data_IF_256073502049
#
_entry.id   IF_256073502049
#
_cell.length_a   1.000
_cell.length_b   1.000
_cell.length_c   1.000
_cell.angle_alpha   90.00
_cell.angle_beta   90.00
_cell.angle_gamma   90.00
#
_symmetry.space_group_name_H-M   'P 1'
#
loop_
_entity.id
_entity.type
_entity.pdbx_description
1 polymer ?
#
# COMPACT_ATOMS: atom_id res chain seq x y z
N UNK A 1 27.67 -53.74 13.45
CA UNK A 1 27.26 -53.13 12.49
C UNK A 1 25.81 -52.24 12.25
N UNK A 2 25.81 -50.93 12.11
CA UNK A 2 24.27 -50.34 11.68
C UNK A 2 23.27 -50.45 12.80
N UNK A 3 22.69 -49.53 13.27
CA UNK A 3 22.32 -47.99 13.10
C UNK A 3 21.34 -47.63 12.51
N UNK A 4 20.13 -47.28 13.30
CA UNK A 4 19.60 -46.48 12.31
C UNK A 4 18.82 -45.27 13.54
N UNK A 5 18.63 -44.18 13.47
CA UNK A 5 18.64 -42.94 14.75
C UNK A 5 17.73 -42.34 13.87
N UNK A 6 16.00 -43.00 14.52
CA UNK A 6 15.02 -41.82 13.73
C UNK A 6 14.97 -40.69 14.74
N UNK A 7 15.39 -40.00 13.53
CA UNK A 7 15.18 -38.14 13.58
C UNK A 7 14.13 -37.87 14.28
N UNK A 8 13.54 -37.29 15.40
CA UNK A 8 12.24 -36.76 15.88
C UNK A 8 12.43 -35.47 15.45
N UNK A 9 11.60 -35.39 14.07
CA UNK A 9 11.28 -34.05 13.54
C UNK A 9 11.31 -32.92 14.62
N UNK A 10 12.13 -32.10 14.82
CA UNK A 10 12.26 -30.56 15.24
C UNK A 10 10.53 -30.30 15.21
N UNK A 11 9.80 -30.21 15.89
CA UNK A 11 8.70 -29.76 16.31
C UNK A 11 9.48 -27.56 15.71
N UNK A 12 9.50 -27.14 15.16
CA UNK A 12 8.87 -25.49 15.10
C UNK A 12 8.44 -25.25 15.81
N UNK A 13 8.86 -25.04 17.63
CA UNK A 13 7.37 -23.60 18.35
C UNK A 13 8.03 -22.47 17.47
N UNK A 14 6.74 -22.14 17.70
CA UNK A 14 7.19 -20.51 16.98
C UNK A 14 7.72 -19.68 18.26
N UNK A 15 8.91 -19.16 17.81
CA UNK A 15 9.66 -18.16 19.09
C UNK A 15 8.84 -17.52 18.59
N UNK A 16 8.32 -16.53 19.69
CA UNK A 16 7.61 -15.46 19.57
C UNK A 16 8.70 -14.27 19.99
N UNK A 17 8.74 -13.51 18.97
CA UNK A 17 9.65 -12.79 18.95
C UNK A 17 9.98 -11.98 17.55
N UNK A 18 8.66 -11.37 17.33
CA UNK A 18 7.74 -10.77 16.14
C UNK A 18 8.53 -9.72 15.89
N UNK A 19 9.68 -8.88 16.30
CA UNK A 19 10.33 -7.49 16.27
C UNK A 19 11.09 -7.96 15.44
N UNK A 20 12.20 -8.92 14.90
CA UNK A 20 13.27 -9.04 14.54
C UNK A 20 12.55 -9.33 12.91
N UNK A 21 11.74 -10.02 12.99
CA UNK A 21 10.59 -10.50 11.25
C UNK A 21 10.10 -9.25 10.61
N UNK A 22 10.02 -8.06 11.42
CA UNK A 22 9.05 -7.13 10.85
C UNK A 22 9.75 -6.34 10.26
N UNK A 23 11.12 -5.77 10.70
CA UNK A 23 12.20 -5.39 10.20
C UNK A 23 12.60 -5.68 8.80
N UNK A 24 13.24 -6.96 8.83
CA UNK A 24 13.20 -7.87 7.86
C UNK A 24 11.95 -7.96 6.75
N UNK A 25 11.22 -7.70 7.07
CA UNK A 25 9.99 -7.85 6.19
C UNK A 25 9.84 -6.35 5.40
N UNK A 26 10.05 -5.45 6.39
CA UNK A 26 10.08 -3.76 5.87
C UNK A 26 10.96 -3.42 4.63
N UNK A 27 12.50 -3.67 5.29
CA UNK A 27 13.86 -4.25 4.56
C UNK A 27 12.99 -4.58 3.39
N UNK A 28 12.68 -5.90 2.55
CA UNK A 28 11.91 -6.63 1.71
C UNK A 28 10.96 -5.79 0.68
N UNK A 29 9.96 -5.21 1.79
CA UNK A 29 8.97 -3.89 0.95
C UNK A 29 9.79 -3.09 0.36
N UNK A 30 11.20 -2.46 1.32
CA UNK A 30 11.33 -1.46 0.61
C UNK A 30 11.87 -1.79 -0.66
N UNK A 31 12.87 -2.84 -0.60
CA UNK A 31 13.96 -3.17 -1.74
C UNK A 31 12.93 -3.19 -3.09
N UNK A 32 11.85 -3.72 -2.49
CA UNK A 32 10.55 -4.08 -4.05
C UNK A 32 10.11 -3.35 -4.63
N UNK A 33 10.14 -2.05 -3.69
CA UNK A 33 9.05 -1.11 -3.82
C UNK A 33 10.23 0.09 -4.45
N UNK A 34 11.64 0.16 -3.94
CA UNK A 34 12.22 1.65 -4.35
C UNK A 34 12.55 1.47 -5.82
N UNK A 35 12.54 0.67 -7.06
CA UNK A 35 12.61 0.76 -8.49
C UNK A 35 11.80 1.81 -8.82
N UNK A 36 10.75 1.67 -8.20
CA UNK A 36 9.44 2.76 -8.69
C UNK A 36 9.98 4.13 -8.13
N UNK A 37 10.19 4.32 -7.38
CA UNK A 37 10.39 6.07 -6.71
C UNK A 37 11.45 6.90 -8.16
N UNK A 38 12.28 6.11 -8.59
CA UNK A 38 13.11 7.02 -9.40
C UNK A 38 12.04 7.10 -11.28
N UNK A 39 11.20 6.37 -11.29
CA UNK A 39 10.39 6.04 -12.50
C UNK A 39 8.88 7.07 -12.03
N UNK A 40 8.50 7.34 -10.89
CA UNK A 40 7.40 8.17 -10.92
C UNK A 40 7.62 9.72 -10.99
N UNK A 41 6.35 10.19 -11.66
CA UNK A 41 6.58 11.72 -11.92
C UNK A 41 5.33 12.23 -10.79
N UNK A 42 5.53 13.08 -9.97
CA UNK A 42 4.62 13.29 -9.26
C UNK A 42 3.95 15.08 -9.75
N UNK A 43 2.61 14.75 -9.78
CA UNK A 43 2.04 15.52 -10.29
C UNK A 43 0.60 16.11 -9.76
N UNK A 44 0.31 15.86 -8.36
CA UNK A 44 -0.21 16.52 -7.49
C UNK A 44 0.54 17.24 -6.12
N UNK A 45 1.27 18.05 -6.26
CA UNK A 45 2.25 18.57 -5.06
C UNK A 45 1.46 19.36 -3.85
N UNK A 46 1.07 19.13 -2.65
CA UNK A 46 0.48 19.36 -1.60
C UNK A 46 1.59 21.29 -1.36
N UNK A 47 0.53 21.92 -1.42
CA UNK A 47 0.66 23.35 -0.62
C UNK A 47 -0.41 23.77 0.19
N UNK A 48 1.01 24.48 1.72
CA UNK A 48 -0.11 24.67 2.67
C UNK A 48 0.23 26.24 2.64
N UNK A 49 -1.37 27.00 2.43
CA UNK A 49 -1.42 27.91 2.55
C UNK A 49 -1.14 28.78 3.94
N UNK A 50 -1.57 30.01 3.66
CA UNK A 50 -1.46 31.13 4.91
C UNK A 50 -2.43 30.87 5.99
N UNK A 51 -3.23 29.77 5.78
CA UNK A 51 -4.47 29.86 6.67
C UNK A 51 -4.31 28.56 6.93
N UNK A 52 -3.30 27.71 6.97
CA UNK A 52 -2.52 25.99 7.29
C UNK A 52 -3.33 25.11 6.62
N UNK A 53 -4.38 25.51 5.22
CA UNK A 53 -4.73 24.71 4.63
C UNK A 53 -4.30 23.71 3.40
N UNK A 54 -4.42 22.79 3.35
CA UNK A 54 -3.26 22.01 2.61
C UNK A 54 -4.35 22.24 0.70
N UNK A 55 -3.37 22.97 0.25
CA UNK A 55 -4.39 22.53 -1.51
C UNK A 55 -3.13 21.65 -2.08
N UNK A 56 -3.53 21.42 -3.10
CA UNK A 56 -2.71 20.86 -4.73
C UNK A 56 -2.84 21.21 -5.67
N UNK A 57 -1.20 21.54 -6.06
CA UNK A 57 -1.05 22.11 -7.38
C UNK A 57 -0.38 21.17 -8.18
N UNK A 58 -1.55 21.09 -9.70
CA UNK A 58 -1.73 20.20 -10.29
C UNK A 58 -0.44 20.75 -11.27
N UNK A 59 0.19 19.52 -12.08
CA UNK A 59 1.47 19.54 -13.31
C UNK A 59 0.20 19.29 -14.63
N UNK A 60 1.08 19.96 -16.00
CA UNK A 60 0.01 19.74 -17.12
C UNK A 60 -0.36 17.73 -17.48
N UNK A 61 -0.04 16.59 -16.18
CA UNK A 61 0.03 15.15 -16.70
C UNK A 61 -1.48 15.36 -15.96
N UNK A 62 -2.41 16.14 -15.04
CA UNK A 62 -3.66 16.54 -14.35
C UNK A 62 -4.44 15.70 -14.96
N UNK A 63 -4.89 16.27 -16.89
CA UNK A 63 -5.48 15.34 -17.71
C UNK A 63 -5.14 14.25 -18.13
N UNK A 64 -4.25 13.93 -18.21
CA UNK A 64 -4.23 12.60 -18.93
C UNK A 64 -4.08 11.66 -17.54
N UNK A 65 -4.19 12.08 -16.26
CA UNK A 65 -4.28 10.76 -15.20
C UNK A 65 -5.75 10.77 -15.35
N UNK A 66 -6.87 11.64 -15.00
CA UNK A 66 -8.11 11.65 -15.23
C UNK A 66 -8.65 10.74 -16.67
N UNK A 67 -8.18 11.21 -18.06
CA UNK A 67 -8.48 9.94 -19.13
C UNK A 67 -8.06 8.90 -18.74
N UNK A 68 -6.89 8.63 -18.04
CA UNK A 68 -6.84 7.18 -17.65
C UNK A 68 -7.68 6.85 -16.66
N UNK A 69 -8.16 7.07 -15.84
CA UNK A 69 -8.90 6.64 -14.71
C UNK A 69 -10.25 6.74 -15.32
N UNK A 70 -10.88 7.64 -16.32
CA UNK A 70 -11.83 7.23 -16.91
C UNK A 70 -11.96 6.15 -17.77
N UNK A 71 -10.95 6.09 -18.74
CA UNK A 71 -11.13 4.95 -19.12
C UNK A 71 -11.07 3.26 -18.88
N UNK A 72 -10.38 3.14 -17.40
CA UNK A 72 -10.18 2.27 -16.77
C UNK A 72 -11.34 1.81 -16.13
N UNK A 73 -12.06 3.01 -15.69
CA UNK A 73 -13.62 2.99 -14.84
C UNK A 73 -14.23 2.37 -16.08
N UNK A 74 -14.68 2.50 -17.35
CA UNK A 74 -15.53 2.53 -18.29
C UNK A 74 -15.07 1.38 -18.97
N UNK A 75 -13.90 0.82 -18.79
CA UNK A 75 -13.55 -0.80 -18.89
C UNK A 75 -14.61 -1.77 -18.25
N UNK A 76 -15.05 -1.85 -17.27
CA UNK A 76 -15.68 -1.98 -16.13
C UNK A 76 -16.95 -1.31 -15.58
N UNK A 77 -17.81 -0.71 -16.44
CA UNK A 77 -18.57 -0.36 -16.10
C UNK A 77 -19.16 0.60 -14.83
N UNK A 78 -17.84 1.07 -14.50
CA UNK A 78 -17.79 1.64 -13.17
C UNK A 78 -17.71 3.29 -13.36
N UNK A 79 -18.72 3.56 -11.92
CA UNK A 79 -18.10 5.15 -12.47
C UNK A 79 -16.66 5.73 -11.10
N UNK A 80 -16.46 6.45 -10.97
CA UNK A 80 -15.26 7.14 -10.55
C UNK A 80 -14.77 7.19 -9.24
N UNK A 81 -16.04 7.23 -8.29
CA UNK A 81 -16.35 6.86 -6.96
C UNK A 81 -17.28 5.03 -7.03
N UNK A 82 -16.88 4.37 -7.55
CA UNK A 82 -16.97 3.16 -7.37
C UNK A 82 -15.88 2.29 -7.64
N UNK A 83 -15.42 2.45 -8.64
CA UNK A 83 -13.64 2.39 -9.20
C UNK A 83 -12.70 1.78 -8.22
N UNK A 84 -12.38 2.57 -7.30
CA UNK A 84 -11.25 2.57 -6.16
C UNK A 84 -11.77 1.38 -5.49
N UNK A 85 -13.29 0.50 -4.93
CA UNK A 85 -13.22 -0.44 -4.51
C UNK A 85 -13.32 -1.94 -5.58
N UNK A 86 -13.12 -1.62 -6.90
CA UNK A 86 -13.35 -2.57 -7.84
C UNK A 86 -11.89 -3.35 -8.08
N UNK A 87 -11.44 -4.54 -7.68
CA UNK A 87 -10.19 -4.97 -7.53
C UNK A 87 -9.57 -5.19 -9.24
N UNK A 88 -10.35 -5.35 -9.56
CA UNK A 88 -9.59 -5.22 -11.18
C UNK A 88 -9.61 -3.88 -11.89
N UNK A 89 -10.21 -3.05 -11.12
CA UNK A 89 -10.06 -1.61 -11.36
C UNK A 89 -8.60 -1.04 -10.91
N UNK A 90 -8.09 -1.05 -9.42
CA UNK A 90 -7.01 -1.43 -9.30
C UNK A 90 -5.75 -2.12 -9.82
N UNK A 91 -6.14 -2.87 -10.59
CA UNK A 91 -4.55 -3.87 -10.96
C UNK A 91 -4.55 -3.20 -12.30
N UNK A 92 -5.63 -2.90 -13.06
CA UNK A 92 -5.81 -2.48 -14.64
C UNK A 92 -5.14 -0.87 -14.41
N UNK A 93 -5.49 -0.42 -13.26
CA UNK A 93 -4.84 1.16 -13.41
C UNK A 93 -3.16 1.24 -13.07
N UNK A 94 -3.15 0.54 -12.02
CA UNK A 94 -0.98 -0.14 -11.79
C UNK A 94 -0.94 -0.51 -12.90
N UNK A 95 -1.24 -1.54 -13.76
CA UNK A 95 -0.68 -1.89 -15.10
C UNK A 95 -0.78 -0.53 -16.29
N UNK A 96 -1.54 0.07 -16.30
CA UNK A 96 -1.27 1.19 -16.92
C UNK A 96 -0.85 2.21 -16.89
N UNK A 97 -0.27 2.95 -15.32
CA UNK A 97 0.50 3.60 -15.54
C UNK A 97 1.80 3.29 -15.01
N UNK A 98 2.20 1.50 -14.57
CA UNK A 98 3.24 1.24 -14.85
C UNK A 98 4.22 1.09 -16.09
N UNK A 99 3.15 0.84 -17.54
CA UNK A 99 3.31 0.79 -19.30
C UNK A 99 3.03 2.48 -19.33
N UNK A 100 3.05 3.80 -18.81
CA UNK A 100 3.57 5.23 -19.08
C UNK A 100 4.73 5.45 -18.54
N UNK A 101 5.36 6.09 -19.61
CA UNK A 101 6.74 6.84 -19.08
C UNK A 101 6.96 7.65 -18.15
N UNK A 102 7.56 7.68 -17.50
CA UNK A 102 7.88 8.35 -16.21
C UNK A 102 6.64 8.55 -15.45
N UNK A 103 5.50 7.46 -15.25
CA UNK A 103 4.68 6.89 -14.34
C UNK A 103 3.79 8.11 -13.61
N UNK A 104 3.57 9.09 -14.52
CA UNK A 104 2.74 10.25 -14.15
C UNK A 104 1.26 9.67 -13.13
N UNK A 105 1.32 10.54 -11.78
CA UNK A 105 0.21 9.26 -11.27
C UNK A 105 0.10 10.54 -9.66
N UNK A 106 -0.73 10.39 -9.37
CA UNK A 106 -1.46 10.90 -8.00
C UNK A 106 -1.39 9.74 -6.52
N UNK A 107 -1.63 9.98 -5.63
CA UNK A 107 -1.37 8.99 -3.98
C UNK A 107 -2.42 7.87 -4.55
N UNK A 108 -3.46 7.61 -5.58
CA UNK A 108 -4.66 6.75 -5.73
C UNK A 108 -3.59 5.56 -6.90
N UNK A 109 -2.97 6.55 -7.87
CA UNK A 109 -2.17 5.58 -9.25
C UNK A 109 -0.99 4.73 -8.08
N UNK A 110 -0.20 5.60 -7.18
CA UNK A 110 1.09 4.72 -6.36
C UNK A 110 0.83 3.83 -5.84
N UNK A 111 -0.82 4.16 -4.75
CA UNK A 111 -1.10 2.93 -3.78
C UNK A 111 -1.64 2.19 -4.82
N UNK A 112 -1.81 2.05 -6.08
CA UNK A 112 -2.79 0.71 -6.66
C UNK A 112 -1.11 0.25 -6.72
N UNK A 113 -0.19 0.85 -7.65
CA UNK A 113 1.08 0.32 -7.75
C UNK A 113 1.77 -0.56 -6.87
N UNK A 114 1.94 -0.08 -4.84
CA UNK A 114 2.25 -0.53 -4.39
C UNK A 114 1.63 -1.42 -4.02
N UNK A 115 0.02 -1.60 -3.75
CA UNK A 115 -0.58 -2.66 -3.62
C UNK A 115 -0.83 -3.97 -4.12
N UNK A 116 -0.44 -3.90 -5.96
CA UNK A 116 -0.24 -5.16 -6.30
C UNK A 116 1.07 -5.62 -6.08
N UNK A 117 1.81 -5.08 -6.32
CA UNK A 117 3.67 -5.28 -6.34
C UNK A 117 3.81 -5.96 -5.10
N UNK A 118 3.38 -5.67 -3.78
CA UNK A 118 3.31 -6.48 -2.55
C UNK A 118 2.53 -7.82 -2.56
N UNK A 119 1.13 -8.16 -3.46
CA UNK A 119 1.22 -9.55 -3.59
C UNK A 119 1.72 -10.32 -3.04
N UNK A 120 3.34 -10.81 -4.15
CA UNK A 120 3.82 -12.06 -3.81
C UNK A 120 4.45 -11.78 -2.47
N UNK A 121 4.91 -11.10 -1.54
CA UNK A 121 5.07 -10.69 -0.51
C UNK A 121 3.95 -10.86 0.78
N UNK A 122 3.51 -10.90 0.61
CA UNK A 122 2.03 -10.67 1.45
C UNK A 122 1.79 -12.16 1.09
N UNK A 123 1.50 -12.81 0.05
CA UNK A 123 1.15 -14.62 0.00
C UNK A 123 2.37 -15.17 1.30
N UNK A 124 3.73 -14.84 1.23
CA UNK A 124 4.87 -15.79 1.87
C UNK A 124 4.47 -15.35 2.96
N UNK A 125 3.92 -14.64 3.22
CA UNK A 125 4.30 -13.97 4.83
C UNK A 125 2.32 -14.02 5.70
N UNK A 126 1.41 -14.66 4.95
CA UNK A 126 0.01 -14.92 5.60
C UNK A 126 -0.45 -12.97 5.64
N UNK A 127 -0.08 -12.20 5.06
CA UNK A 127 -0.50 -10.96 5.64
C UNK A 127 -1.59 -10.65 4.16
N UNK A 128 -2.69 -9.44 4.37
CA UNK A 128 -3.36 -8.87 2.93
C UNK A 128 -2.95 -7.36 3.01
N UNK A 129 -3.37 -7.40 1.80
CA UNK A 129 -2.97 -5.87 1.19
C UNK A 129 -3.88 -5.20 0.67
N UNK A 130 -4.35 -4.38 1.34
CA UNK A 130 -5.04 -3.13 0.80
C UNK A 130 -5.09 -1.73 0.33
N UNK A 131 -5.58 -1.26 -0.13
CA UNK A 131 -5.74 0.08 -0.24
C UNK A 131 -6.66 0.97 0.20
N UNK A 132 -6.21 2.29 1.02
CA UNK A 132 -6.88 2.97 2.03
C UNK A 132 -7.13 4.12 1.45
N UNK A 133 -8.15 5.01 1.77
CA UNK A 133 -8.50 6.40 1.56
C UNK A 133 -8.20 6.59 2.87
N UNK A 134 -7.91 7.68 3.48
CA UNK A 134 -7.52 9.00 4.27
C UNK A 134 -8.30 10.02 4.15
N UNK A 135 -9.82 10.35 4.22
CA UNK A 135 -10.59 11.41 3.74
C UNK A 135 -10.06 12.59 4.64
N UNK A 136 -9.24 12.68 6.00
CA UNK A 136 -8.65 13.90 6.32
C UNK A 136 -7.45 14.29 6.20
N UNK A 137 -6.65 13.64 4.80
CA UNK A 137 -5.79 13.99 4.18
C UNK A 137 -5.79 13.96 2.58
N UNK A 138 -7.15 13.81 2.14
CA UNK A 138 -7.53 13.76 0.67
C UNK A 138 -6.36 12.58 0.13
N UNK A 139 -5.65 11.63 0.98
CA UNK A 139 -4.52 10.77 0.82
C UNK A 139 -5.07 9.41 0.24
N UNK A 140 -4.45 8.66 -0.65
CA UNK A 140 -4.83 7.20 -0.45
C UNK A 140 -3.29 6.28 -0.71
N UNK A 141 -3.37 5.12 0.38
CA UNK A 141 -1.57 4.74 1.05
C UNK A 141 -2.10 3.23 0.86
N UNK A 142 -0.88 2.48 0.97
CA UNK A 142 -1.30 1.26 1.42
C UNK A 142 -1.02 0.27 2.58
N UNK A 143 -2.08 -0.19 2.74
CA UNK A 143 -1.80 -1.06 4.46
C UNK A 143 -1.55 -2.45 3.81
N UNK A 144 -0.08 -3.05 4.72
CA UNK A 144 -0.02 -4.74 5.20
C UNK A 144 -0.23 -5.09 6.03
N UNK A 145 -1.25 -5.67 6.72
CA UNK A 145 -1.84 -6.20 7.75
C UNK A 145 -2.40 -7.84 8.10
N UNK A 146 -2.39 -8.01 9.03
CA UNK A 146 -2.70 -9.12 9.81
C UNK A 146 -4.60 -9.34 9.89
N UNK A 147 -4.44 -8.37 10.27
CA UNK A 147 -5.80 -7.65 9.95
C UNK A 147 -6.67 -8.35 9.12
N UNK A 148 -8.06 -8.95 9.10
CA UNK A 148 -9.04 -8.72 7.44
C UNK A 148 -10.21 -8.18 7.63
N UNK A 149 -10.07 -7.06 6.44
CA UNK A 149 -10.91 -6.09 6.45
C UNK A 149 -11.62 -6.53 5.18
N UNK A 150 -12.71 -6.01 5.17
CA UNK A 150 -14.18 -5.85 3.76
C UNK A 150 -13.53 -4.26 3.46
N UNK A 151 -13.84 -4.31 1.89
CA UNK A 151 -14.13 -3.06 1.17
C UNK A 151 -15.08 -2.34 1.46
N UNK A 152 -14.95 -0.70 1.90
CA UNK A 152 -15.95 -0.03 2.55
C UNK A 152 -15.72 -0.12 4.13
N UNK A 153 -14.91 -1.03 4.74
CA UNK A 153 -14.92 -1.00 6.15
C UNK A 153 -13.74 -0.26 6.67
N UNK A 154 -14.42 0.62 7.91
CA UNK A 154 -13.09 1.30 8.99
C UNK A 154 -11.89 0.73 9.45
N UNK A 155 -10.95 1.64 9.67
CA UNK A 155 -9.59 0.61 9.90
C UNK A 155 -9.73 0.76 11.32
N UNK A 156 -9.63 -0.13 12.07
CA UNK A 156 -9.26 0.09 13.72
C UNK A 156 -7.87 -0.15 14.30
N UNK A 157 -7.54 1.30 13.69
CA UNK A 157 -6.02 1.38 14.05
C UNK A 157 -5.58 1.25 15.51
N UNK A 158 -6.08 0.96 16.48
CA UNK A 158 -5.67 0.06 17.50
C UNK A 158 -5.12 -1.25 17.10
N UNK A 159 -5.74 -1.91 16.67
CA UNK A 159 -5.34 -3.37 16.42
C UNK A 159 -4.33 -3.14 15.49
N UNK A 160 -4.24 -2.38 14.33
CA UNK A 160 -3.14 -2.27 13.81
C UNK A 160 -1.68 -1.59 14.26
N UNK A 161 -2.07 -0.87 15.13
CA UNK A 161 -0.49 -0.59 15.97
C UNK A 161 -0.52 -1.71 16.70
N UNK A 162 -0.76 -2.55 17.57
CA UNK A 162 -0.28 -3.53 18.35
C UNK A 162 -0.21 -4.87 17.45
N UNK A 163 -0.83 -5.02 16.28
CA UNK A 163 -0.04 -6.10 15.00
C UNK A 163 1.65 -5.48 14.25
N UNK A 164 1.87 -4.57 14.32
CA UNK A 164 2.33 -3.60 13.83
C UNK A 164 3.03 -3.50 12.46
N UNK A 165 1.12 -3.14 11.98
CA UNK A 165 1.38 -3.10 10.62
C UNK A 165 1.83 -2.37 10.28
N UNK A 166 2.31 -2.62 8.67
CA UNK A 166 2.91 -1.84 7.57
C UNK A 166 2.62 -0.93 7.00
N UNK A 167 2.85 0.57 6.78
CA UNK A 167 2.36 1.30 5.62
C UNK A 167 3.30 1.46 4.31
N UNK A 168 2.44 1.20 3.19
CA UNK A 168 3.57 2.02 2.33
C UNK A 168 2.78 2.96 1.25
N UNK A 169 3.92 4.00 1.07
CA UNK A 169 3.49 5.08 0.49
C UNK A 169 4.51 5.44 -0.86
N UNK A 170 4.52 5.21 -1.75
CA UNK A 170 4.93 5.15 -2.90
C UNK A 170 5.14 6.35 -3.24
N UNK A 171 3.94 7.33 -3.26
CA UNK A 171 3.63 9.18 -3.63
C UNK A 171 4.98 9.35 -2.57
N UNK A 172 4.93 9.22 -1.29
CA UNK A 172 5.65 10.05 -0.10
C UNK A 172 7.42 9.78 -0.04
N UNK A 173 7.01 8.36 -0.49
CA UNK A 173 8.85 7.78 -1.05
C UNK A 173 9.22 8.80 -2.37
N UNK A 174 8.38 9.17 -3.12
CA UNK A 174 8.81 9.45 -4.15
C UNK A 174 8.93 11.26 -4.40
N UNK A 175 8.25 11.87 -3.01
CA UNK A 175 8.05 13.22 -2.86
C UNK A 175 9.46 13.46 -1.86
N UNK A 176 10.12 12.00 -1.15
CA UNK A 176 10.55 12.78 0.17
C UNK A 176 11.82 11.80 0.20
N UNK A 177 12.79 11.05 -1.29
CA UNK A 177 13.29 10.04 -1.68
C UNK A 177 14.61 9.62 -0.84
N UNK A 178 15.02 11.13 0.10
CA UNK A 178 16.21 10.89 0.69
C UNK A 178 15.69 10.47 2.60
N UNK A 179 14.53 9.56 2.55
CA UNK A 179 14.11 9.01 3.51
C UNK A 179 12.91 8.06 3.27
N UNK A 180 13.84 7.13 3.32
CA UNK A 180 12.92 6.03 3.40
C UNK A 180 12.11 5.19 4.14
N UNK A 181 11.89 5.89 5.38
CA UNK A 181 10.91 6.27 5.97
C UNK A 181 9.26 6.23 6.28
N UNK A 182 9.26 7.70 4.85
CA UNK A 182 8.24 7.69 4.13
C UNK A 182 7.96 6.90 3.09
N UNK A 183 8.40 5.99 2.80
CA UNK A 183 8.39 4.82 1.59
C UNK A 183 7.37 4.11 1.98
N UNK A 184 8.07 3.28 3.45
CA UNK A 184 7.57 2.46 4.27
C UNK A 184 7.94 2.67 5.33
N UNK A 185 6.71 2.50 6.44
CA UNK A 185 6.91 3.05 8.00
C UNK A 185 5.88 1.76 8.61
N UNK A 186 6.20 1.55 9.98
CA UNK A 186 5.07 0.99 10.79
C UNK A 186 4.02 2.32 10.98
N UNK A 187 2.71 1.51 10.67
CA UNK A 187 1.41 2.32 10.77
C UNK A 187 1.38 3.11 12.15
N UNK A 188 1.81 2.89 13.13
CA UNK A 188 1.88 3.98 14.37
C UNK A 188 3.17 5.00 14.37
N UNK A 189 4.01 4.79 13.47
CA UNK A 189 4.89 6.20 13.40
C UNK A 189 4.86 6.72 11.93
N UNK A 190 4.15 6.06 10.94
CA UNK A 190 3.73 7.22 9.71
C UNK A 190 3.01 8.51 9.64
N UNK A 191 3.50 9.29 9.05
CA UNK A 191 3.06 10.66 9.18
C UNK A 191 1.77 10.44 9.34
N UNK A 192 0.40 10.55 8.19
CA UNK A 192 -0.76 10.11 8.05
C UNK A 192 -1.36 9.18 8.57
N UNK A 193 -1.20 8.59 9.60
CA UNK A 193 -1.52 6.89 10.20
C UNK A 193 -1.22 7.39 12.00
N UNK A 194 -0.14 7.52 12.30
CA UNK A 194 -0.28 8.04 13.60
C UNK A 194 -0.96 8.46 14.83
N UNK A 195 -1.63 9.26 14.17
CA UNK A 195 -2.87 9.99 14.94
C UNK A 195 -3.89 9.47 15.06
N UNK A 196 -4.29 8.09 14.48
CA UNK A 196 -5.24 7.36 14.36
C UNK A 196 -6.61 8.15 13.91
N UNK A 197 -6.28 8.32 12.46
CA UNK A 197 -7.29 9.02 11.53
C UNK A 197 -8.58 8.16 11.15
N UNK A 198 -9.53 8.54 10.40
CA UNK A 198 -10.32 8.05 9.72
C UNK A 198 -9.79 7.31 8.50
N UNK A 199 -10.22 6.04 8.45
CA UNK A 199 -9.19 5.44 7.36
C UNK A 199 -10.51 4.21 6.87
N UNK A 200 -10.65 4.41 5.48
CA UNK A 200 -11.37 3.54 4.99
C UNK A 200 -10.97 2.78 3.95
N UNK A 201 -11.29 1.21 3.85
CA UNK A 201 -10.75 0.28 3.25
C UNK A 201 -11.51 0.65 1.67
N UNK A 202 -10.81 1.31 0.74
CA UNK A 202 -10.95 1.03 -0.72
C UNK A 202 -11.43 -0.23 -1.17
N UNK A 203 -9.73 -0.94 -1.52
CA UNK A 203 -10.28 -2.19 -2.09
C UNK A 203 -8.70 -3.43 -0.99
N UNK A 204 -9.02 -4.32 -1.41
CA UNK A 204 -8.76 -5.73 -0.57
C UNK A 204 -7.73 -6.22 -1.58
N UNK A 205 -6.63 -6.08 -2.11
CA UNK A 205 -6.18 -6.58 -2.90
C UNK A 205 -5.28 -7.63 -3.17
N UNK A 206 -4.87 -8.04 -1.99
CA UNK A 206 -4.77 -9.74 -1.88
C UNK A 206 -5.24 -9.69 -0.35
N UNK A 207 -5.62 -11.32 -0.07
CA UNK A 207 -5.87 -11.96 1.23
C UNK A 207 -5.21 -13.18 1.25
N UNK A 208 -4.81 -12.67 2.48
CA UNK A 208 -3.62 -13.97 3.01
C UNK A 208 -4.13 -14.67 3.53
N UNK A 209 -5.54 -14.86 3.52
CA UNK A 209 -6.30 -16.75 4.26
C UNK A 209 -6.61 -17.48 3.35
N UNK A 210 -6.39 -17.23 2.07
CA UNK A 210 -6.89 -18.52 0.71
C UNK A 210 -6.06 -19.36 0.93
N UNK A 211 -5.19 -19.73 1.87
CA UNK A 211 -4.22 -21.06 1.58
C UNK A 211 -4.73 -21.38 2.77
N UNK A 212 -6.15 -22.28 3.29
CA UNK A 212 -6.21 -23.06 4.05
C UNK A 212 -7.15 -24.04 3.53
#
# INVERSE_FOLDING_TARGET
MFGSIGKRLNCFKPVNNNSYDRDALIKKIREEISPYISKVTICDRPITNHCGLTQYSYDENRESIRHRRVSVAGRFGLSLSDSPFDRRFVFLLAKEVEETYKMPGQCAEMASIAAVKLKDIAAKTGLSVYTLQLPDYNHTITLVSEASYMGGEWINWAKEFRSNSIIVDLWQGALSPKNPDTLVSLAKRNIYTRNNPRALVQCKVYDGYFLR
#
